data_IF_535254605546
#
_entry.id   IF_535254605546
#
_cell.length_a   1.000
_cell.length_b   1.000
_cell.length_c   1.000
_cell.angle_alpha   90.00
_cell.angle_beta   90.00
_cell.angle_gamma   90.00
#
_symmetry.space_group_name_H-M   'P 1'
#
loop_
_entity.id
_entity.type
_entity.pdbx_description
1 polymer ?
#
# COMPACT_ATOMS: atom_id res chain seq x y z
N UNK A 1 -27.27 25.36 -59.33
CA UNK A 1 -27.18 25.69 -57.87
C UNK A 1 -27.05 23.97 -57.11
N UNK A 2 -26.19 23.24 -56.67
CA UNK A 2 -26.62 21.95 -55.93
C UNK A 2 -26.07 22.21 -54.66
N UNK A 3 -26.97 22.37 -53.48
CA UNK A 3 -26.89 22.29 -52.06
C UNK A 3 -26.34 21.13 -51.61
N UNK A 4 -24.70 20.55 -51.25
CA UNK A 4 -24.36 19.40 -50.44
C UNK A 4 -25.47 19.21 -49.46
N UNK A 5 -25.40 18.13 -48.88
CA UNK A 5 -25.99 18.19 -47.32
C UNK A 5 -25.47 17.69 -46.85
N UNK A 6 -24.55 18.66 -45.59
CA UNK A 6 -23.57 18.31 -44.40
C UNK A 6 -24.38 17.32 -43.57
N UNK A 7 -23.52 16.24 -43.73
CA UNK A 7 -23.42 15.31 -42.87
C UNK A 7 -22.97 15.47 -41.59
N UNK A 8 -23.78 16.05 -40.65
CA UNK A 8 -23.32 15.97 -39.65
C UNK A 8 -22.68 14.62 -38.57
N UNK A 9 -21.55 14.52 -38.73
CA UNK A 9 -21.00 13.15 -38.06
C UNK A 9 -21.61 13.71 -36.60
N UNK A 10 -22.89 13.06 -35.94
CA UNK A 10 -22.77 12.53 -34.42
C UNK A 10 -21.78 11.48 -33.86
N UNK A 11 -20.22 12.07 -33.94
CA UNK A 11 -19.66 10.49 -33.00
C UNK A 11 -19.73 11.18 -31.24
N UNK A 12 -20.53 10.35 -31.31
CA UNK A 12 -21.09 9.57 -29.81
C UNK A 12 -19.92 9.85 -28.73
N UNK A 13 -19.90 10.76 -27.63
CA UNK A 13 -18.87 10.94 -26.93
C UNK A 13 -19.05 9.71 -25.98
N UNK A 14 -18.79 9.09 -25.63
CA UNK A 14 -18.24 8.06 -24.50
C UNK A 14 -18.70 8.82 -23.70
N UNK A 15 -19.48 9.54 -23.28
CA UNK A 15 -19.56 9.78 -21.94
C UNK A 15 -19.01 8.95 -20.66
N UNK A 16 -17.99 9.04 -20.10
CA UNK A 16 -17.25 8.13 -18.80
C UNK A 16 -18.80 8.63 -17.72
N UNK A 17 -19.26 7.73 -17.95
CA UNK A 17 -20.38 7.37 -16.57
C UNK A 17 -19.93 7.51 -15.58
N UNK A 18 -20.13 8.41 -14.45
CA UNK A 18 -19.48 8.46 -12.72
C UNK A 18 -19.90 7.17 -12.40
N UNK A 19 -20.53 6.16 -12.78
CA UNK A 19 -21.19 5.09 -12.71
C UNK A 19 -19.95 3.94 -12.76
N UNK A 20 -19.28 3.89 -13.87
CA UNK A 20 -18.19 3.19 -14.13
C UNK A 20 -17.26 3.71 -13.56
N UNK A 21 -17.15 4.82 -13.39
CA UNK A 21 -15.82 5.06 -12.57
C UNK A 21 -15.74 4.42 -11.22
N UNK A 22 -16.68 4.77 -10.71
CA UNK A 22 -16.83 4.31 -9.22
C UNK A 22 -17.09 2.74 -9.44
N UNK A 23 -17.77 1.85 -10.24
CA UNK A 23 -17.06 0.76 -10.26
C UNK A 23 -15.98 -0.08 -10.53
N UNK A 24 -15.05 0.39 -11.08
CA UNK A 24 -13.79 0.68 -11.32
C UNK A 24 -12.92 0.77 -10.80
N UNK A 25 -13.14 1.79 -9.45
CA UNK A 25 -12.32 2.27 -8.25
C UNK A 25 -12.65 0.87 -7.23
N UNK A 26 -14.25 1.28 -7.21
CA UNK A 26 -14.40 -0.31 -5.97
C UNK A 26 -13.72 -1.58 -6.44
N UNK A 27 -13.36 -1.95 -7.66
CA UNK A 27 -13.22 -3.06 -8.05
C UNK A 27 -11.30 -3.01 -7.92
N UNK A 28 -11.18 -1.86 -7.93
CA UNK A 28 -9.47 -1.55 -7.72
C UNK A 28 -8.77 -1.88 -6.33
N UNK A 29 -9.89 -1.31 -5.48
CA UNK A 29 -9.85 -1.36 -3.75
C UNK A 29 -9.94 -2.79 -3.72
N UNK A 30 -10.80 -3.79 -4.37
CA UNK A 30 -10.92 -5.41 -3.64
C UNK A 30 -9.46 -5.79 -4.30
N UNK A 31 -9.35 -5.62 -5.49
CA UNK A 31 -8.33 -6.25 -5.99
C UNK A 31 -6.46 -5.73 -5.16
N UNK A 32 -6.78 -4.28 -4.55
CA UNK A 32 -5.50 -3.63 -3.83
C UNK A 32 -6.20 -4.51 -2.53
N UNK A 33 -7.20 -4.93 -1.90
CA UNK A 33 -7.27 -6.01 -0.43
C UNK A 33 -6.86 -7.10 -0.75
N UNK A 34 -7.43 -7.53 -1.88
CA UNK A 34 -6.93 -9.41 -2.36
C UNK A 34 -5.55 -9.24 -2.58
N UNK A 35 -4.51 -8.08 -3.03
CA UNK A 35 -3.22 -8.57 -3.11
C UNK A 35 -2.75 -7.95 -1.63
N UNK A 36 -3.04 -7.48 -0.58
CA UNK A 36 -2.58 -7.22 0.76
C UNK A 36 -2.58 -8.20 1.29
N UNK A 37 -3.72 -9.32 1.46
CA UNK A 37 -3.92 -10.44 2.01
C UNK A 37 -3.13 -11.58 1.28
N UNK A 38 -3.12 -12.16 0.28
CA UNK A 38 -2.39 -12.45 -0.37
C UNK A 38 -0.29 -12.56 0.05
N UNK A 39 0.06 -11.23 -0.40
CA UNK A 39 1.12 -11.58 -0.22
C UNK A 39 1.47 -10.90 1.29
N UNK A 40 0.76 -10.83 1.84
CA UNK A 40 1.11 -11.00 3.55
C UNK A 40 0.62 -12.45 4.04
N UNK A 41 0.62 -12.96 3.53
CA UNK A 41 0.50 -14.63 4.23
C UNK A 41 2.35 -14.94 3.95
N UNK A 42 2.97 -14.70 3.01
CA UNK A 42 4.17 -14.67 3.26
C UNK A 42 5.00 -13.97 4.44
N UNK A 43 5.52 -15.02 5.32
CA UNK A 43 5.17 -14.92 6.73
C UNK A 43 6.83 -15.50 6.83
N UNK A 44 7.48 -15.41 7.66
CA UNK A 44 8.67 -16.04 9.02
C UNK A 44 8.91 -15.77 10.11
N UNK A 45 7.71 -16.81 10.55
CA UNK A 45 8.30 -16.36 12.31
C UNK A 45 9.42 -16.53 12.97
N UNK A 46 9.53 -15.64 13.73
CA UNK A 46 10.71 -15.60 14.76
C UNK A 46 10.31 -15.64 16.10
N UNK A 47 11.32 -16.77 16.33
CA UNK A 47 11.37 -17.41 17.88
C UNK A 47 11.65 -16.17 18.89
N UNK A 48 11.54 -15.12 18.79
CA UNK A 48 12.38 -14.07 19.75
C UNK A 48 11.40 -13.07 19.72
N UNK A 49 10.33 -12.77 18.68
CA UNK A 49 9.35 -11.52 18.70
C UNK A 49 8.35 -12.25 18.17
N UNK A 50 7.07 -11.60 19.03
CA UNK A 50 5.50 -12.11 18.45
C UNK A 50 4.93 -11.53 17.20
N UNK A 51 6.08 -10.76 16.81
CA UNK A 51 6.02 -9.95 14.96
C UNK A 51 6.83 -10.67 14.20
N UNK A 52 6.18 -11.53 13.12
CA UNK A 52 6.45 -12.04 12.42
C UNK A 52 7.58 -11.07 10.92
N UNK A 53 8.32 -11.58 10.40
CA UNK A 53 8.62 -11.03 8.92
C UNK A 53 7.80 -11.18 8.14
N UNK A 54 7.51 -9.84 7.76
CA UNK A 54 6.27 -10.33 6.80
C UNK A 54 6.41 -9.77 5.46
N UNK A 55 5.51 -10.24 4.17
CA UNK A 55 5.20 -9.04 3.02
C UNK A 55 4.77 -8.25 2.93
N UNK A 56 3.81 -7.98 3.83
CA UNK A 56 2.47 -7.25 4.40
C UNK A 56 3.06 -5.63 3.90
N UNK A 57 4.06 -5.38 4.37
CA UNK A 57 4.60 -4.17 4.43
C UNK A 57 5.33 -4.09 2.95
N UNK A 58 5.49 -4.84 2.18
CA UNK A 58 6.46 -4.71 0.62
C UNK A 58 5.15 -4.57 -0.19
N UNK A 59 3.81 -5.24 0.09
CA UNK A 59 2.63 -5.17 -0.24
C UNK A 59 1.57 -3.76 -0.42
N UNK A 60 2.02 -3.12 0.68
CA UNK A 60 1.23 -2.12 1.03
C UNK A 60 2.30 -0.95 0.49
N UNK A 61 3.12 -1.14 0.13
CA UNK A 61 4.40 -0.18 -0.62
C UNK A 61 3.48 0.01 -2.19
N UNK A 62 3.77 -1.56 -3.07
CA UNK A 62 3.34 -1.98 -4.17
C UNK A 62 1.96 -1.37 -4.73
N UNK A 63 0.88 -2.03 -3.44
CA UNK A 63 -0.42 -1.30 -3.77
C UNK A 63 -0.42 0.33 -3.35
N UNK A 64 0.01 1.44 -2.77
CA UNK A 64 0.27 2.20 -2.63
C UNK A 64 0.89 2.75 -4.49
N UNK A 65 2.14 2.40 -4.24
CA UNK A 65 2.46 2.86 -5.24
C UNK A 65 1.97 2.68 -6.93
N UNK A 66 1.13 1.53 -7.13
CA UNK A 66 0.62 1.21 -8.28
C UNK A 66 -1.02 1.52 -8.48
N UNK A 67 -1.78 1.30 -7.28
CA UNK A 67 -2.85 2.15 -6.91
C UNK A 67 -3.03 3.53 -6.51
N UNK A 68 -2.27 4.36 -6.29
CA UNK A 68 -1.92 5.48 -5.99
C UNK A 68 -2.95 5.78 -4.51
N UNK A 69 -2.40 6.74 -3.57
CA UNK A 69 -2.57 7.18 -2.29
C UNK A 69 -3.88 6.68 -1.35
N UNK A 70 -5.14 6.89 -2.52
CA UNK A 70 -6.32 7.35 -2.13
C UNK A 70 -7.40 5.66 -2.27
N UNK A 71 -6.57 5.02 -3.64
CA UNK A 71 -7.15 3.78 -3.29
C UNK A 71 -6.64 2.80 -2.91
N UNK A 72 -5.08 2.73 -2.86
CA UNK A 72 -3.78 2.44 -1.53
C UNK A 72 -4.87 1.96 -0.20
N UNK A 73 -4.36 3.22 0.42
CA UNK A 73 -5.07 3.92 1.41
C UNK A 73 -6.82 2.97 1.63
N UNK A 74 -7.27 3.12 0.72
CA UNK A 74 -8.67 2.30 1.10
C UNK A 74 -8.53 0.94 1.25
N UNK A 75 -7.53 0.47 0.25
CA UNK A 75 -7.26 -1.07 0.29
C UNK A 75 -6.50 -1.70 1.39
N UNK A 76 -5.73 -0.98 2.16
CA UNK A 76 -5.53 -1.38 3.58
C UNK A 76 -6.71 -1.03 5.09
N UNK A 77 -7.43 -0.10 4.44
CA UNK A 77 -8.46 0.31 5.96
C UNK A 77 -9.65 -0.82 5.27
N UNK A 78 -9.71 -1.33 4.30
CA UNK A 78 -10.49 -2.28 4.31
C UNK A 78 -9.66 -3.47 4.55
N UNK A 79 -8.73 -3.97 3.97
CA UNK A 79 -8.26 -4.98 4.75
C UNK A 79 -8.25 -5.22 6.52
N UNK A 80 -7.66 -3.89 7.50
CA UNK A 80 -8.00 -3.53 8.54
C UNK A 80 -9.09 -3.96 8.88
N UNK A 81 -10.48 -3.21 8.21
CA UNK A 81 -11.92 -3.46 8.90
C UNK A 81 -12.44 -4.93 9.03
N UNK A 82 -11.76 -5.58 7.62
CA UNK A 82 -12.28 -7.68 7.71
C UNK A 82 -11.68 -7.86 8.65
N UNK A 83 -10.31 -7.79 8.98
CA UNK A 83 -9.67 -8.10 9.67
C UNK A 83 -10.02 -7.76 11.61
N UNK A 84 -10.59 -6.68 11.39
CA UNK A 84 -11.37 -6.70 13.38
C UNK A 84 -12.69 -6.91 13.26
N UNK A 85 -13.36 -7.84 12.25
CA UNK A 85 -14.41 -8.26 12.20
C UNK A 85 -14.04 -9.75 12.25
N UNK A 86 -12.60 -9.81 12.08
CA UNK A 86 -12.55 -11.70 12.46
C UNK A 86 -12.75 -12.17 10.99
N UNK A 87 -12.51 -11.37 10.05
CA UNK A 87 -12.04 -12.34 8.94
C UNK A 87 -10.91 -12.94 8.30
N UNK A 88 -10.41 -13.81 8.41
CA UNK A 88 -9.29 -14.63 7.88
C UNK A 88 -8.18 -13.99 6.85
N UNK A 89 -7.90 -13.17 7.05
CA UNK A 89 -7.21 -11.69 6.10
C UNK A 89 -5.85 -12.10 6.70
N UNK A 90 -5.33 -12.05 7.47
CA UNK A 90 -4.39 -11.51 8.27
C UNK A 90 -3.40 -12.77 7.65
N UNK A 91 -1.93 -12.45 8.04
CA UNK A 91 -0.38 -13.51 8.52
C UNK A 91 -0.94 -15.07 8.92
N UNK A 92 -0.99 -16.08 8.58
CA UNK A 92 -1.58 -17.24 8.99
C UNK A 92 -3.19 -17.54 8.69
N UNK A 93 -3.75 -16.74 7.92
CA UNK A 93 -5.30 -16.47 7.91
C UNK A 93 -5.86 -16.64 9.17
N UNK A 94 -5.47 -15.95 10.08
CA UNK A 94 -5.99 -15.27 11.23
C UNK A 94 -6.72 -13.88 10.82
N UNK A 95 -7.42 -12.93 12.25
CA UNK A 95 -8.57 -12.53 12.10
C UNK A 95 -8.69 -11.74 13.83
N UNK A 96 -9.33 -11.02 13.28
CA UNK A 96 -8.99 -10.32 14.72
C UNK A 96 -7.82 -9.22 14.92
N UNK A 97 -8.38 -8.58 16.40
CA UNK A 97 -7.41 -7.54 16.51
C UNK A 97 -5.96 -8.15 17.22
N UNK A 98 -5.44 -9.15 16.62
CA UNK A 98 -4.16 -9.63 17.08
C UNK A 98 -2.73 -8.97 17.40
N UNK A 99 -2.09 -8.75 18.24
CA UNK A 99 -0.94 -8.59 18.60
C UNK A 99 -0.12 -7.37 17.66
N UNK A 100 0.36 -7.58 16.38
CA UNK A 100 0.25 -7.30 15.55
C UNK A 100 -0.28 -5.86 14.77
N UNK A 101 -1.74 -6.18 14.99
CA UNK A 101 -2.52 -5.38 14.12
C UNK A 101 -2.44 -3.86 14.17
N UNK A 102 -1.59 -2.94 15.07
CA UNK A 102 -0.96 -2.09 14.80
C UNK A 102 -0.34 -1.66 13.29
N UNK A 103 0.43 -2.67 12.94
CA UNK A 103 1.17 -2.64 11.89
C UNK A 103 0.44 -2.91 10.53
N UNK A 104 -1.13 -3.55 10.70
CA UNK A 104 -1.73 -3.14 9.54
C UNK A 104 -2.75 -1.97 9.30
N UNK A 105 -3.17 -1.42 10.95
CA UNK A 105 -3.57 0.06 10.83
C UNK A 105 -2.28 1.33 10.14
N UNK A 106 -1.03 0.62 10.12
CA UNK A 106 0.01 1.44 9.61
C UNK A 106 0.56 1.34 7.91
N UNK A 107 -0.36 0.33 7.49
CA UNK A 107 -0.39 0.16 6.00
C UNK A 107 -1.01 0.89 5.22
N UNK A 108 -1.91 1.65 5.80
CA UNK A 108 -2.82 3.21 5.53
C UNK A 108 -1.70 4.06 5.34
N UNK A 109 -0.99 4.54 5.95
CA UNK A 109 0.01 5.11 5.80
C UNK A 109 0.92 4.85 4.89
N UNK A 110 1.68 3.64 5.26
CA UNK A 110 2.36 3.30 4.07
C UNK A 110 2.20 3.37 2.52
N UNK A 111 0.54 3.47 2.28
CA UNK A 111 0.09 3.27 1.22
C UNK A 111 -0.46 4.85 0.60
N UNK A 112 -0.40 5.72 1.38
CA UNK A 112 -0.72 6.89 1.73
C UNK A 112 0.33 7.63 0.92
N UNK A 113 1.60 7.63 1.84
CA UNK A 113 3.34 8.18 1.41
C UNK A 113 3.72 7.36 0.25
N UNK A 114 3.44 5.94 -0.08
CA UNK A 114 3.95 5.31 -1.28
C UNK A 114 3.09 6.00 -2.45
N UNK A 115 2.12 5.92 -2.43
CA UNK A 115 1.10 6.83 -3.67
C UNK A 115 1.58 8.01 -3.90
N UNK A 116 1.58 8.96 -3.44
CA UNK A 116 2.28 10.53 -3.42
C UNK A 116 3.42 10.34 -4.14
N UNK A 117 4.59 9.29 -3.44
CA UNK A 117 6.14 8.76 -4.05
C UNK A 117 5.86 8.68 -5.52
N UNK A 118 4.81 7.68 -5.79
CA UNK A 118 4.47 7.13 -7.01
C UNK A 118 4.31 9.02 -8.24
N UNK A 119 3.70 9.93 -7.55
CA UNK A 119 3.21 10.63 -8.38
C UNK A 119 4.46 12.00 -8.32
N UNK A 120 5.43 11.82 -7.39
CA UNK A 120 6.44 12.85 -6.92
C UNK A 120 7.71 12.39 -8.43
N UNK A 121 7.81 10.71 -8.36
CA UNK A 121 8.44 9.90 -9.06
C UNK A 121 7.92 10.57 -10.90
N UNK A 122 7.05 10.59 -11.27
CA UNK A 122 6.00 10.97 -12.31
C UNK A 122 6.44 12.12 -12.69
N UNK A 123 6.41 13.11 -11.66
CA UNK A 123 6.84 14.96 -11.64
C UNK A 123 8.42 15.23 -11.97
N UNK A 124 9.15 14.07 -11.81
CA UNK A 124 10.61 14.30 -11.50
C UNK A 124 11.30 14.75 -12.86
N UNK A 125 11.96 15.96 -12.76
CA UNK A 125 12.53 16.18 -14.30
C UNK A 125 13.83 16.13 -14.31
N UNK A 126 14.52 15.67 -13.17
CA UNK A 126 16.16 15.31 -12.73
C UNK A 126 16.42 14.21 -13.49
N UNK A 127 17.60 13.82 -13.29
CA UNK A 127 18.49 12.58 -13.74
C UNK A 127 17.76 11.52 -13.75
N UNK A 128 18.08 10.27 -14.02
CA UNK A 128 17.72 8.93 -13.79
C UNK A 128 17.86 8.70 -12.46
N UNK A 129 19.24 9.19 -11.84
CA UNK A 129 20.00 8.60 -10.73
C UNK A 129 19.09 9.73 -9.70
N UNK A 130 19.24 10.74 -9.31
CA UNK A 130 18.42 11.69 -8.69
C UNK A 130 16.92 10.93 -8.17
N UNK A 131 15.78 10.55 -9.52
CA UNK A 131 14.66 10.20 -9.55
C UNK A 131 14.97 9.04 -8.67
N UNK A 132 15.56 8.03 -9.15
CA UNK A 132 15.68 6.96 -8.42
C UNK A 132 16.11 6.74 -6.27
N UNK A 133 17.04 7.67 -6.73
CA UNK A 133 17.10 8.19 -5.00
C UNK A 133 16.45 8.80 -4.43
N UNK A 134 15.16 10.04 -4.79
CA UNK A 134 14.03 10.69 -4.18
C UNK A 134 13.16 9.24 -4.18
N UNK A 135 13.06 8.19 -5.24
CA UNK A 135 11.94 6.85 -5.18
C UNK A 135 12.21 6.45 -3.84
N UNK A 136 14.12 5.62 -3.63
CA UNK A 136 13.91 4.84 -2.94
C UNK A 136 13.69 5.64 -1.38
N UNK A 137 14.17 7.19 -1.33
CA UNK A 137 14.32 7.84 0.27
C UNK A 137 12.65 7.70 0.36
N UNK A 138 11.71 8.29 -0.60
CA UNK A 138 9.93 8.17 -0.29
C UNK A 138 9.66 6.77 -0.21
N UNK A 139 10.05 5.82 -0.65
CA UNK A 139 9.56 4.30 -0.25
C UNK A 139 9.90 3.68 1.23
N UNK A 140 11.21 4.51 1.93
CA UNK A 140 11.85 4.19 3.01
C UNK A 140 11.26 4.95 4.09
N UNK A 141 10.63 6.36 3.67
CA UNK A 141 9.78 7.03 4.88
C UNK A 141 8.54 6.22 5.03
N UNK A 142 7.67 6.02 3.83
CA UNK A 142 6.22 5.01 3.73
C UNK A 142 6.79 3.92 4.69
N UNK A 143 7.83 3.44 4.07
CA UNK A 143 8.21 1.76 5.36
C UNK A 143 8.18 2.20 6.57
N UNK A 144 8.83 2.99 7.04
CA UNK A 144 9.04 3.62 8.23
C UNK A 144 7.98 3.72 9.27
N UNK A 145 6.82 4.57 8.08
CA UNK A 145 5.59 5.19 9.00
C UNK A 145 4.66 3.65 9.65
N UNK A 146 4.97 2.53 9.21
CA UNK A 146 4.19 1.06 9.86
C UNK A 146 4.87 1.17 11.29
N UNK A 147 5.78 1.53 11.82
CA UNK A 147 6.11 1.73 12.99
C UNK A 147 5.34 2.75 14.15
N UNK A 148 5.13 3.58 13.58
CA UNK A 148 4.39 4.49 14.64
C UNK A 148 3.27 3.92 15.27
N UNK A 149 2.02 3.11 14.78
CA UNK A 149 0.92 2.62 14.93
C UNK A 149 1.17 1.25 15.39
N UNK A 150 2.15 0.53 14.83
CA UNK A 150 2.81 -0.86 14.88
C UNK A 150 3.05 -0.83 16.37
N UNK A 151 4.31 -0.31 16.68
CA UNK A 151 4.82 -0.06 18.32
C UNK A 151 3.85 0.24 19.18
N UNK A 152 3.13 1.57 18.82
CA UNK A 152 2.36 1.62 19.79
C UNK A 152 1.35 0.93 20.34
N UNK A 153 0.87 -0.21 19.53
CA UNK A 153 -0.27 -1.61 19.07
C UNK A 153 0.58 -2.43 20.24
N UNK A 154 1.26 -2.76 19.47
CA UNK A 154 2.57 -3.63 20.67
C UNK A 154 2.46 -3.31 21.41
N UNK A 155 3.20 -2.21 21.93
CA UNK A 155 3.14 -2.04 23.52
C UNK A 155 2.30 -2.07 24.12
N UNK A 156 0.85 -1.42 23.92
CA UNK A 156 -0.21 -1.90 24.34
C UNK A 156 -0.97 -2.92 24.28
N UNK A 157 -0.42 -4.16 23.65
CA UNK A 157 -1.33 -5.22 23.59
C UNK A 157 -0.37 -6.07 24.40
N UNK A 158 0.94 -6.18 24.34
CA UNK A 158 1.88 -6.80 25.43
C UNK A 158 1.56 -6.31 26.91
N UNK A 159 1.80 -5.12 26.77
CA UNK A 159 2.35 -4.52 28.41
C UNK A 159 3.48 -4.41 28.37
N UNK A 160 4.43 -4.11 27.10
CA UNK A 160 5.71 -4.02 27.05
C UNK A 160 6.31 -2.64 27.74
N UNK A 161 7.05 -2.66 27.86
CA UNK A 161 8.23 -1.16 28.07
C UNK A 161 8.33 -0.67 26.59
N UNK A 162 8.39 0.55 26.64
CA UNK A 162 9.21 0.73 25.03
C UNK A 162 10.74 0.25 24.48
N UNK A 163 11.73 0.17 25.20
CA UNK A 163 12.44 -0.50 24.61
C UNK A 163 12.24 -1.91 24.37
N UNK A 164 11.35 -2.62 25.05
CA UNK A 164 11.35 -3.96 24.85
C UNK A 164 10.39 -4.17 23.27
N UNK A 165 8.97 -3.21 23.36
CA UNK A 165 8.37 -2.96 21.85
C UNK A 165 9.75 -2.25 20.85
N UNK A 166 10.69 -1.55 21.16
CA UNK A 166 11.61 -1.17 19.60
C UNK A 166 12.33 -2.43 19.86
N UNK A 167 12.78 -3.07 20.38
CA UNK A 167 13.63 -4.15 20.40
C UNK A 167 12.95 -5.31 19.70
N UNK A 168 11.81 -5.81 19.71
CA UNK A 168 11.32 -6.84 19.42
C UNK A 168 10.35 -6.50 18.42
N UNK A 169 9.84 -5.40 17.84
CA UNK A 169 8.77 -4.87 16.86
C UNK A 169 9.77 -3.90 15.70
N UNK A 170 11.00 -3.30 16.22
CA UNK A 170 11.30 -2.51 14.99
C UNK A 170 12.83 -3.09 14.51
N UNK A 171 13.60 -3.10 15.62
CA UNK A 171 15.12 -3.72 15.11
C UNK A 171 15.41 -5.00 14.13
N UNK A 172 14.51 -6.08 14.16
CA UNK A 172 14.60 -7.32 13.65
C UNK A 172 14.51 -6.89 11.98
N UNK A 173 13.63 -6.27 12.22
CA UNK A 173 12.92 -5.88 10.53
C UNK A 173 13.77 -4.45 9.86
N UNK A 174 14.52 -4.14 9.98
CA UNK A 174 15.13 -2.65 9.33
C UNK A 174 16.00 -2.96 8.00
N UNK A 175 16.56 -3.90 8.53
CA UNK A 175 17.60 -4.36 6.90
C UNK A 175 16.06 -5.03 5.80
N UNK A 176 15.05 -5.97 6.40
CA UNK A 176 14.73 -6.35 5.67
C UNK A 176 13.53 -5.31 4.78
N UNK A 177 13.22 -4.20 5.42
CA UNK A 177 12.63 -2.78 5.10
C UNK A 177 13.28 -2.30 3.81
N UNK A 178 14.60 -1.85 4.31
CA UNK A 178 15.51 -1.13 3.51
C UNK A 178 15.43 -2.04 2.14
N UNK A 179 15.76 -3.29 2.28
CA UNK A 179 15.48 -4.24 1.16
C UNK A 179 14.05 -3.90 0.24
N UNK A 180 12.57 -4.27 1.15
CA UNK A 180 11.65 -4.15 0.72
C UNK A 180 11.64 -2.93 0.12
N UNK A 181 11.91 -2.12 0.31
CA UNK A 181 11.93 -0.49 -0.09
C UNK A 181 12.08 0.06 -1.51
N UNK A 182 13.92 -0.77 -1.53
CA UNK A 182 14.38 -0.72 -2.66
C UNK A 182 13.50 -1.36 -4.03
N UNK A 183 13.30 -2.60 -3.50
CA UNK A 183 12.64 -3.35 -4.55
C UNK A 183 11.47 -2.70 -4.90
N UNK A 184 10.68 -2.01 -3.83
CA UNK A 184 9.20 -1.20 -4.51
C UNK A 184 9.49 -0.30 -5.32
N UNK A 185 10.88 0.63 -5.24
CA UNK A 185 10.80 1.51 -5.88
C UNK A 185 10.68 1.12 -7.32
N UNK A 186 11.43 0.21 -7.94
CA UNK A 186 10.98 -0.55 -9.52
C UNK A 186 9.26 0.25 -9.98
N UNK A 187 8.28 -0.33 -8.34
CA UNK A 187 6.97 -0.12 -8.89
C UNK A 187 6.35 1.05 -9.33
N UNK A 188 7.23 2.01 -8.88
CA UNK A 188 6.84 3.26 -9.00
C UNK A 188 6.42 3.92 -10.62
N UNK A 189 6.86 3.20 -11.44
CA UNK A 189 6.73 3.58 -13.13
C UNK A 189 5.40 3.27 -13.10
N UNK A 190 4.93 1.87 -13.15
CA UNK A 190 3.75 0.98 -13.16
C UNK A 190 2.45 2.01 -13.18
N UNK A 191 2.03 2.57 -11.78
CA UNK A 191 1.03 3.78 -12.18
C UNK A 191 0.88 4.47 -13.67
N UNK A 192 1.70 4.67 -13.86
CA UNK A 192 1.44 5.71 -15.35
C UNK A 192 0.85 5.05 -16.66
N UNK A 193 0.97 3.90 -16.59
CA UNK A 193 0.04 2.56 -17.13
C UNK A 193 -1.15 2.40 -17.17
N UNK A 194 -1.61 2.76 -15.83
CA UNK A 194 -3.20 2.63 -15.52
C UNK A 194 -3.77 3.61 -15.01
N UNK A 195 -3.70 4.66 -15.56
CA UNK A 195 -4.00 6.05 -15.41
C UNK A 195 -4.58 6.27 -17.19
#
# INVERSE_FOLDING_TARGET
MVTKPSSTSAAGSLTHSPALAHVRDAGLVLAGTLALTLIGQITIPLPFTPVPISMGTFAALGVGAVLGSRRGALSALLLGALAAVGAPVLAGWSGGTVVTFGYVVGYVLIALIAGRAATVWSRHSGSMASRVATGVVLMLLASASVYVPGLIWLKVATGASWSTALSLGLVPFIVGDILKSVVATGLLPARSRLR
#
